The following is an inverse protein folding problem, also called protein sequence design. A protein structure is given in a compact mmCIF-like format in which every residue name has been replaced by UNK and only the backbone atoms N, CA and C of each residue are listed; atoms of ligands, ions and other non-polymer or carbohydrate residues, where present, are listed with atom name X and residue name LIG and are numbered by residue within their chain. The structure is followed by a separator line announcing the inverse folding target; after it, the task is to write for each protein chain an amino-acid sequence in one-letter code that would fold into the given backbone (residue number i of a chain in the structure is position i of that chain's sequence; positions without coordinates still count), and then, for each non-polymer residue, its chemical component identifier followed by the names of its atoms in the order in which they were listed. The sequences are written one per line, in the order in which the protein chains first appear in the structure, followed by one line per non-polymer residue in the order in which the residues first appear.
data_IF_974054149930
#
_entry.id   IF_974054149930
#
_cell.length_a   1.000
_cell.length_b   1.000
_cell.length_c   1.000
_cell.angle_alpha   90.00
_cell.angle_beta   90.00
_cell.angle_gamma   90.00
#
_symmetry.space_group_name_H-M   'P 1'
#
loop_
_entity.id
_entity.type
_entity.pdbx_description
1 polymer ?
#
# COMPACT_ATOMS: atom_id res chain seq x y z
N UNK A 1 20.80 6.50 4.13
CA UNK A 1 20.24 5.13 4.37
C UNK A 1 19.17 4.68 4.03
N UNK A 2 18.68 3.98 3.34
CA UNK A 2 17.52 3.84 2.74
C UNK A 2 16.10 3.24 3.95
N UNK A 3 15.22 3.78 3.77
CA UNK A 3 14.01 3.00 5.17
C UNK A 3 13.06 2.56 4.28
N UNK A 4 12.57 1.44 4.19
CA UNK A 4 11.31 1.03 3.57
C UNK A 4 10.67 0.71 4.64
N UNK A 5 9.10 1.04 4.14
CA UNK A 5 7.50 0.56 4.41
C UNK A 5 7.46 -0.71 3.78
N UNK A 6 6.74 -1.56 4.38
CA UNK A 6 5.74 -2.74 3.35
C UNK A 6 4.62 -3.07 4.01
N UNK A 7 3.82 -2.95 3.61
CA UNK A 7 2.28 -2.86 3.87
C UNK A 7 1.43 -4.25 3.07
N UNK A 8 0.69 -4.99 3.79
CA UNK A 8 -0.18 -5.88 3.29
C UNK A 8 -1.79 -6.11 3.58
N UNK A 9 -2.81 -5.77 2.35
CA UNK A 9 -3.65 -6.07 2.94
C UNK A 9 -4.64 -7.21 2.31
N UNK A 10 -5.77 -7.59 3.00
CA UNK A 10 -6.81 -9.02 2.98
C UNK A 10 -7.46 -7.63 2.58
N UNK A 11 -8.15 -8.32 0.94
CA UNK A 11 -9.21 -7.36 0.72
C UNK A 11 -10.41 -8.60 1.06
N UNK A 12 -11.68 -7.20 0.97
CA UNK A 12 -13.27 -7.86 1.41
C UNK A 12 -13.72 -8.96 0.39
N UNK A 13 -13.09 -8.86 -0.83
CA UNK A 13 -13.90 -9.45 -2.16
C UNK A 13 -13.92 -10.79 -1.98
N UNK A 14 -15.25 -11.32 -2.16
CA UNK A 14 -15.71 -12.85 -1.85
C UNK A 14 -15.07 -13.74 -2.92
N UNK A 15 -14.71 -13.10 -4.11
CA UNK A 15 -13.93 -14.24 -5.41
C UNK A 15 -13.08 -13.47 -5.43
N UNK A 16 -11.95 -14.41 -6.46
CA UNK A 16 -10.49 -13.85 -6.76
C UNK A 16 -10.91 -12.40 -7.32
N UNK A 17 -12.00 -12.38 -8.60
CA UNK A 17 -12.11 -10.99 -9.25
C UNK A 17 -12.50 -9.84 -9.06
N UNK A 18 -13.38 -10.34 -7.88
CA UNK A 18 -13.94 -9.19 -6.55
C UNK A 18 -12.61 -8.51 -6.10
N UNK A 19 -11.64 -9.02 -5.52
CA UNK A 19 -10.32 -8.56 -5.02
C UNK A 19 -9.33 -8.38 -5.64
N UNK A 20 -9.61 -8.72 -7.35
CA UNK A 20 -8.57 -8.07 -8.16
C UNK A 20 -8.91 -6.82 -8.73
N UNK A 21 -10.34 -6.50 -8.49
CA UNK A 21 -11.37 -5.65 -8.88
C UNK A 21 -10.93 -4.27 -8.34
N UNK A 22 -10.84 -4.83 -6.58
CA UNK A 22 -10.66 -4.01 -5.53
C UNK A 22 -9.04 -3.73 -4.75
N UNK A 23 -8.43 -4.41 -5.82
CA UNK A 23 -6.66 -4.10 -5.51
C UNK A 23 -6.31 -3.55 -6.60
N UNK A 24 -7.22 -3.20 -7.70
CA UNK A 24 -6.78 -2.40 -8.82
C UNK A 24 -7.50 -0.95 -8.45
N UNK A 25 -8.31 -0.53 -8.22
CA UNK A 25 -8.55 0.32 -7.64
C UNK A 25 -7.83 0.71 -6.49
N UNK A 26 -7.07 0.27 -5.49
CA UNK A 26 -5.93 0.64 -4.45
C UNK A 26 -4.85 0.60 -5.07
N UNK A 27 -4.41 0.06 -5.84
CA UNK A 27 -3.77 0.71 -6.62
C UNK A 27 -3.32 1.74 -7.29
N UNK A 28 -4.67 2.47 -8.41
CA UNK A 28 -5.21 3.36 -9.06
C UNK A 28 -5.11 4.83 -7.64
N UNK A 29 -5.10 4.42 -6.58
CA UNK A 29 -5.30 5.32 -5.56
C UNK A 29 -3.77 5.55 -4.71
N UNK A 30 -2.61 4.71 -4.76
CA UNK A 30 -1.93 4.79 -4.18
C UNK A 30 -0.90 5.06 -4.81
N UNK A 31 -0.62 4.94 -5.98
CA UNK A 31 0.47 4.51 -7.21
C UNK A 31 0.48 6.05 -7.42
N UNK A 32 0.02 7.14 -7.68
CA UNK A 32 0.61 8.54 -8.17
C UNK A 32 0.80 8.99 -6.84
N UNK A 33 0.90 8.46 -5.43
CA UNK A 33 1.41 8.87 -3.77
C UNK A 33 2.92 9.04 -4.88
N UNK A 34 3.74 8.10 -5.44
CA UNK A 34 4.96 8.05 -5.63
C UNK A 34 5.30 9.74 -6.54
N UNK A 35 4.35 10.51 -7.15
CA UNK A 35 4.77 11.61 -7.55
C UNK A 35 4.47 13.06 -6.92
N UNK A 36 3.16 12.72 -6.26
CA UNK A 36 2.28 13.63 -5.65
C UNK A 36 3.44 13.87 -3.83
N UNK A 37 3.62 12.76 -3.28
CA UNK A 37 4.39 13.43 -1.88
C UNK A 37 5.41 13.16 -2.27
N UNK A 38 6.01 14.48 -1.92
CA UNK A 38 7.38 14.66 -1.54
C UNK A 38 8.83 13.92 -0.85
N UNK A 39 7.92 13.56 0.19
CA UNK A 39 8.90 12.09 0.89
C UNK A 39 9.43 11.17 0.54
N UNK A 40 8.46 10.17 -0.34
CA UNK A 40 8.53 9.22 -0.99
C UNK A 40 9.57 9.30 -2.20
N UNK A 41 10.38 8.31 -1.74
CA UNK A 41 11.64 7.78 -3.05
C UNK A 41 11.84 6.71 -3.81
N UNK A 42 10.83 5.80 -3.61
CA UNK A 42 10.07 4.45 -4.73
C UNK A 42 8.46 4.21 -4.06
N UNK A 43 7.50 3.94 -4.60
CA UNK A 43 6.36 3.38 -4.39
C UNK A 43 6.17 2.24 -5.63
N UNK A 44 5.46 0.92 -5.08
CA UNK A 44 4.83 0.08 -6.02
C UNK A 44 4.11 -0.32 -5.32
N UNK A 45 3.02 -0.74 -6.00
CA UNK A 45 1.76 -1.75 -5.57
C UNK A 45 1.57 -3.16 -6.46
N UNK A 46 1.97 -4.40 -5.61
CA UNK A 46 1.70 -5.61 -6.21
C UNK A 46 0.65 -6.61 -5.59
N UNK A 47 -0.35 -6.88 -6.72
CA UNK A 47 -1.06 -7.76 -6.75
C UNK A 47 -0.50 -9.45 -6.28
N UNK A 48 -0.67 -9.68 -5.44
CA UNK A 48 -0.27 -11.38 -4.94
C UNK A 48 -0.89 -12.29 -5.62
N UNK A 49 -0.05 -13.01 -6.74
CA UNK A 49 -0.26 -14.18 -7.71
C UNK A 49 -0.20 -15.66 -7.19
N UNK A 50 0.26 -15.90 -6.04
CA UNK A 50 0.05 -17.19 -5.61
C UNK A 50 -0.61 -17.60 -4.34
N UNK A 51 -0.86 -18.94 -3.97
CA UNK A 51 -1.67 -19.30 -3.05
C UNK A 51 -2.94 -17.93 -2.66
N UNK A 52 -3.60 -17.81 -3.44
CA UNK A 52 -4.91 -17.13 -3.26
C UNK A 52 -6.20 -17.87 -2.28
N UNK A 53 -5.60 -16.86 -1.00
CA UNK A 53 -6.46 -17.65 0.53
C UNK A 53 -5.56 -17.31 1.38
N UNK A 54 -4.45 -18.21 1.34
CA UNK A 54 -3.13 -18.22 2.27
C UNK A 54 -3.14 -16.97 2.38
N UNK A 55 -1.66 -16.36 1.65
CA UNK A 55 -1.13 -14.99 0.93
C UNK A 55 -2.18 -14.08 0.98
N UNK A 56 -1.62 -12.37 1.44
CA UNK A 56 -2.21 -11.88 1.81
C UNK A 56 -2.29 -10.66 0.35
N UNK A 57 -3.59 -10.08 0.06
CA UNK A 57 -3.99 -10.21 -1.61
C UNK A 57 -3.02 -9.12 -2.22
N UNK A 58 -2.90 -8.27 -1.41
CA UNK A 58 -2.38 -7.25 -1.95
C UNK A 58 -1.04 -6.66 -1.37
N UNK A 59 0.25 -6.08 -1.85
CA UNK A 59 1.35 -5.62 -1.19
C UNK A 59 1.41 -4.48 -1.71
N UNK A 60 1.56 -2.89 -0.69
CA UNK A 60 2.44 -1.76 -0.85
C UNK A 60 4.16 -1.91 -0.59
N UNK A 61 4.81 -1.46 -1.57
CA UNK A 61 6.26 -1.38 -1.08
C UNK A 61 6.48 -0.28 -1.31
N UNK A 62 7.02 0.59 -0.16
CA UNK A 62 7.22 2.76 -0.35
C UNK A 62 8.78 2.72 -0.15
N UNK A 63 9.71 3.41 -0.10
CA UNK A 63 10.80 3.70 0.36
C UNK A 63 10.75 5.08 0.76
N UNK A 64 11.90 5.40 1.54
CA UNK A 64 11.52 6.85 1.82
C UNK A 64 13.73 7.46 2.85
N UNK A 65 13.99 8.42 2.82
CA UNK A 65 15.05 8.76 3.45
C UNK A 65 15.25 8.13 4.87
N UNK A 66 14.28 8.20 5.72
CA UNK A 66 14.17 7.72 7.36
C UNK A 66 12.81 7.11 7.56
N UNK A 67 12.74 7.24 8.94
CA UNK A 67 11.40 7.25 9.57
C UNK A 67 10.18 8.51 9.56
N UNK A 68 11.17 9.94 9.35
CA UNK A 68 10.30 10.83 9.02
C UNK A 68 9.70 11.13 8.35
N UNK A 69 10.56 10.90 7.39
CA UNK A 69 9.87 10.63 5.42
C UNK A 69 8.66 9.92 5.60
N UNK A 70 8.54 8.72 6.09
CA UNK A 70 7.18 7.88 6.72
C UNK A 70 6.18 8.39 7.15
N UNK A 71 6.55 9.59 8.19
CA UNK A 71 5.59 10.29 9.02
C UNK A 71 5.18 11.21 8.28
N UNK A 72 5.51 11.95 7.53
CA UNK A 72 5.17 12.93 6.69
C UNK A 72 4.47 12.70 5.67
N UNK A 73 4.66 11.47 4.77
CA UNK A 73 3.92 10.35 4.03
C UNK A 73 2.78 9.71 5.05
N UNK A 74 2.66 9.67 5.51
CA UNK A 74 1.32 9.18 6.57
C UNK A 74 0.23 10.23 6.88
N UNK A 75 0.90 11.56 6.88
CA UNK A 75 -0.10 12.33 7.36
C UNK A 75 -0.56 13.73 5.86
N UNK A 76 0.07 13.45 5.16
CA UNK A 76 0.11 13.55 3.61
C UNK A 76 -1.74 13.95 3.06
N UNK A 77 -2.13 15.03 3.22
CA UNK A 77 -3.52 14.83 2.05
C UNK A 77 -4.06 13.92 1.58
N UNK A 78 -3.23 13.62 -0.18
CA UNK A 78 -3.22 12.64 -0.95
C UNK A 78 -2.87 11.70 -0.44
N UNK A 79 -2.09 11.12 0.39
CA UNK A 79 -2.38 9.76 1.15
C UNK A 79 -3.61 9.61 2.41
N UNK A 80 -3.94 10.51 2.69
CA UNK A 80 -4.87 10.16 3.64
C UNK A 80 -6.14 9.87 2.91
N UNK A 81 -6.27 10.62 1.94
CA UNK A 81 -7.18 10.17 0.38
C UNK A 81 -7.12 9.10 0.14
N UNK A 82 -5.90 8.55 -0.59
CA UNK A 82 -5.97 7.16 -1.15
C UNK A 82 -6.02 6.53 -0.11
N UNK A 83 -5.75 6.29 1.22
CA UNK A 83 -5.64 5.77 2.09
C UNK A 83 -7.39 5.56 2.88
N UNK A 84 -8.12 6.62 2.29
CA UNK A 84 -9.77 6.42 3.01
C UNK A 84 -10.17 5.29 1.45
N UNK A 85 -9.40 4.88 0.12
CA UNK A 85 -9.95 3.98 -0.98
C UNK A 85 -9.29 2.25 -0.44
N UNK A 86 -8.24 2.43 0.71
CA UNK A 86 -7.28 1.01 1.07
C UNK A 86 -8.79 0.88 1.81
N UNK A 87 -9.23 1.81 2.80
CA UNK A 87 -10.21 1.22 3.99
C UNK A 87 -11.55 0.77 3.62
N UNK A 88 -12.06 1.01 2.90
CA UNK A 88 -13.11 0.36 2.13
C UNK A 88 -13.25 0.00 1.75
N UNK A 89 -11.83 -1.41 1.26
CA UNK A 89 -11.82 -3.23 1.10
C UNK A 89 -11.20 -3.53 1.86
N UNK A 90 -10.25 -2.85 2.48
CA UNK A 90 -9.15 -3.55 3.47
C UNK A 90 -10.01 -4.34 4.58
N UNK A 91 -9.99 -5.63 4.84
CA UNK A 91 -10.63 -6.52 6.25
C UNK A 91 -9.25 -6.74 7.21
N UNK A 92 -8.18 -7.02 6.37
CA UNK A 92 -6.90 -6.90 7.43
C UNK A 92 -5.54 -6.65 7.11
N UNK A 93 -4.80 -6.31 7.62
CA UNK A 93 -3.61 -4.66 7.79
C UNK A 93 -2.46 -5.58 8.27
N UNK A 94 -1.20 -5.67 7.64
CA UNK A 94 -0.01 -5.96 8.48
C UNK A 94 1.11 -5.22 7.87
N UNK A 95 1.98 -4.57 8.40
CA UNK A 95 3.05 -3.71 7.95
C UNK A 95 4.80 -4.57 8.73
N UNK A 96 5.60 -3.99 7.86
CA UNK A 96 7.19 -3.93 8.71
C UNK A 96 7.83 -2.80 7.88
N UNK A 97 8.92 -2.03 9.06
CA UNK A 97 9.18 -1.34 8.72
C UNK A 97 10.70 -1.13 9.02
N UNK A 98 11.65 -1.11 8.07
CA UNK A 98 13.19 -1.50 8.34
C UNK A 98 13.94 -0.14 7.41
N UNK A 99 15.62 -0.15 8.28
CA UNK A 99 16.47 0.10 7.06
C UNK A 99 16.87 -0.64 6.30
N UNK A 100 17.47 -0.24 4.89
CA UNK A 100 17.80 -1.13 3.90
C UNK A 100 19.71 -0.61 3.67
#
# INVERSE_FOLDING_TARGET
MAFRHIVNWKLSGESVADRDAQAAEIAAALEPLATLVPSVRALSVHRNELFPGDNWDLTLIVDFDDAEGLALYATHPDHVAAGAVVKSHAVGRVATDFTV
#
